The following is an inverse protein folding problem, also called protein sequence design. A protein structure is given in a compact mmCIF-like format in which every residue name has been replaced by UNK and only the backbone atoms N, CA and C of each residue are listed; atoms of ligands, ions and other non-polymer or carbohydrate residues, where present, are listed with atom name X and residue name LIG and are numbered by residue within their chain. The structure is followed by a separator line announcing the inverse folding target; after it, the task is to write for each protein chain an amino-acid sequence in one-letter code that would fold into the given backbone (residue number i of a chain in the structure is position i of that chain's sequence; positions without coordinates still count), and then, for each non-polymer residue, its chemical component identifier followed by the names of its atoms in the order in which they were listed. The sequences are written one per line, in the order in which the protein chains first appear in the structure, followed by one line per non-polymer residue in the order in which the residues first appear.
data_IF_164292772600
#
_entry.id   IF_164292772600
#
_cell.length_a   1.000
_cell.length_b   1.000
_cell.length_c   1.000
_cell.angle_alpha   90.00
_cell.angle_beta   90.00
_cell.angle_gamma   90.00
#
_symmetry.space_group_name_H-M   'P 1'
#
loop_
_entity.id
_entity.type
_entity.pdbx_description
1 polymer ?
#
# COMPACT_ATOMS: atom_id res chain seq x y z
N UNK A 1 -9.07 15.31 7.67
CA UNK A 1 -7.94 14.80 6.92
C UNK A 1 -8.52 13.74 6.14
N UNK A 2 -9.37 12.78 6.37
CA UNK A 2 -9.88 11.73 5.89
C UNK A 2 -11.59 12.00 5.18
N UNK A 3 -11.88 12.83 5.87
CA UNK A 3 -13.71 13.33 5.29
C UNK A 3 -13.38 14.57 4.68
N UNK A 4 -14.12 14.35 3.40
CA UNK A 4 -13.48 15.09 1.98
C UNK A 4 -14.39 14.95 1.53
N UNK A 5 -14.94 16.46 0.72
CA UNK A 5 -16.08 16.96 -0.01
C UNK A 5 -15.92 17.50 -1.25
N UNK A 6 -14.25 16.81 -2.12
CA UNK A 6 -13.87 17.44 -3.11
C UNK A 6 -15.01 16.57 -4.35
N UNK A 7 -15.01 17.15 -5.56
CA UNK A 7 -15.60 15.96 -6.74
C UNK A 7 -14.93 15.23 -7.07
N UNK A 8 -14.62 14.49 -8.40
CA UNK A 8 -13.93 13.35 -8.90
C UNK A 8 -12.90 14.59 -9.76
N UNK A 9 -13.47 15.58 -10.47
CA UNK A 9 -12.10 16.48 -11.08
C UNK A 9 -11.73 17.37 -9.93
N UNK A 10 -11.95 17.73 -9.10
CA UNK A 10 -10.97 18.26 -8.07
C UNK A 10 -9.99 16.99 -7.43
N UNK A 11 -10.78 15.51 -6.82
CA UNK A 11 -9.54 14.45 -6.72
C UNK A 11 -8.29 14.38 -7.83
N UNK A 12 -8.69 14.15 -8.87
CA UNK A 12 -7.86 13.88 -9.95
C UNK A 12 -6.72 15.24 -9.94
N UNK A 13 -7.15 16.17 -10.06
CA UNK A 13 -6.13 17.15 -10.09
C UNK A 13 -5.36 17.61 -8.34
N UNK A 14 -5.87 17.32 -7.88
CA UNK A 14 -5.28 17.32 -6.43
C UNK A 14 -5.16 16.45 -5.69
N UNK A 15 -4.60 14.81 -6.42
CA UNK A 15 -4.20 13.76 -5.87
C UNK A 15 -3.61 12.96 -7.17
N UNK A 16 -2.74 13.19 -8.07
CA UNK A 16 -2.52 12.68 -9.21
C UNK A 16 -1.85 11.61 -8.98
N UNK A 17 -1.15 11.58 -8.03
CA UNK A 17 -0.24 10.18 -7.61
C UNK A 17 -1.25 9.04 -7.64
N UNK A 18 -2.01 9.55 -6.50
CA UNK A 18 -2.94 8.40 -6.29
C UNK A 18 -3.86 7.71 -7.42
N UNK A 19 -4.14 9.32 -8.18
CA UNK A 19 -5.49 8.96 -8.93
C UNK A 19 -4.38 7.70 -10.09
N UNK A 20 -3.38 7.94 -10.33
CA UNK A 20 -2.05 7.53 -11.46
C UNK A 20 -2.23 5.57 -10.82
N UNK A 21 -1.82 5.40 -9.52
CA UNK A 21 -1.86 4.33 -9.17
C UNK A 21 -3.14 3.45 -9.40
N UNK A 22 -4.32 4.06 -8.82
CA UNK A 22 -5.79 3.75 -9.02
C UNK A 22 -6.01 3.38 -10.20
N UNK A 23 -5.58 4.15 -11.34
CA UNK A 23 -5.55 3.55 -12.84
C UNK A 23 -4.63 2.41 -13.53
N UNK A 24 -3.66 2.58 -12.73
CA UNK A 24 -2.84 0.95 -13.17
C UNK A 24 -3.17 -0.28 -12.28
N UNK A 25 -3.97 -0.24 -10.94
CA UNK A 25 -5.08 -1.10 -10.06
C UNK A 25 -5.87 -1.67 -10.86
N UNK A 26 -6.84 -0.28 -11.31
CA UNK A 26 -8.11 -0.65 -12.33
C UNK A 26 -7.62 -1.86 -13.57
N UNK A 27 -6.69 -0.81 -14.21
CA UNK A 27 -5.71 -1.41 -15.72
C UNK A 27 -5.63 -2.57 -15.71
N UNK A 28 -4.74 -2.72 -14.67
CA UNK A 28 -4.09 -4.19 -14.69
C UNK A 28 -4.71 -5.63 -14.10
N UNK A 29 -6.40 -5.15 -12.95
CA UNK A 29 -6.73 -6.15 -12.72
C UNK A 29 -8.23 -6.23 -13.84
N UNK A 30 -8.23 -5.20 -14.90
CA UNK A 30 -9.08 -5.82 -16.10
C UNK A 30 -8.24 -6.60 -16.88
N UNK A 31 -6.76 -6.10 -17.66
CA UNK A 31 -6.00 -6.43 -18.38
C UNK A 31 -6.11 -8.41 -18.05
N UNK A 32 -5.55 -8.83 -16.41
CA UNK A 32 -5.31 -9.93 -15.67
C UNK A 32 -6.64 -10.50 -15.86
N UNK A 33 -8.40 -10.00 -15.98
CA UNK A 33 -9.41 -10.87 -15.63
C UNK A 33 -10.10 -11.25 -16.62
N UNK A 34 -9.95 -10.80 -17.91
CA UNK A 34 -10.46 -10.57 -19.12
C UNK A 34 -9.86 -10.62 -20.23
N UNK A 35 -8.39 -10.56 -20.35
CA UNK A 35 -7.72 -10.76 -21.64
C UNK A 35 -6.97 -12.25 -21.19
N UNK A 36 -6.89 -12.80 -22.46
CA UNK A 36 -6.14 -13.97 -23.35
C UNK A 36 -4.97 -13.77 -22.23
N UNK A 37 -3.94 -12.41 -22.28
CA UNK A 37 -2.40 -12.42 -21.72
C UNK A 37 -2.54 -12.40 -19.86
N UNK A 38 -3.67 -12.48 -19.81
CA UNK A 38 -4.11 -12.40 -18.01
C UNK A 38 -2.94 -12.91 -17.40
N UNK A 39 -3.15 -14.71 -17.49
CA UNK A 39 -2.62 -15.61 -17.29
C UNK A 39 -0.96 -15.53 -17.22
N UNK A 40 0.14 -14.96 -18.46
CA UNK A 40 0.92 -14.80 -18.62
C UNK A 40 1.58 -13.96 -17.57
N UNK A 41 0.77 -12.51 -17.54
CA UNK A 41 0.46 -11.35 -16.67
C UNK A 41 1.14 -11.55 -15.19
N UNK A 42 0.20 -12.35 -14.45
CA UNK A 42 0.26 -13.04 -13.68
C UNK A 42 1.44 -13.59 -13.12
N UNK A 43 1.69 -14.87 -14.08
CA UNK A 43 2.78 -15.65 -14.03
C UNK A 43 4.23 -14.86 -13.58
N UNK A 44 4.48 -13.48 -14.43
CA UNK A 44 5.46 -13.26 -14.50
C UNK A 44 5.93 -12.41 -13.34
N UNK A 45 5.12 -11.37 -13.21
CA UNK A 45 4.66 -10.01 -12.57
C UNK A 45 4.24 -10.61 -11.01
N UNK A 46 3.51 -11.92 -10.79
CA UNK A 46 2.99 -12.57 -9.21
C UNK A 46 4.82 -12.35 -8.19
N UNK A 47 4.76 -11.82 -7.25
CA UNK A 47 5.54 -12.24 -5.77
C UNK A 47 6.14 -14.06 -5.99
N UNK A 48 7.11 -14.13 -6.19
CA UNK A 48 7.24 -15.87 -6.00
C UNK A 48 8.39 -15.58 -5.09
N UNK A 49 8.89 -16.17 -4.22
CA UNK A 49 10.67 -16.30 -3.42
C UNK A 49 11.30 -17.00 -4.00
N UNK A 50 10.70 -18.01 -4.60
CA UNK A 50 11.72 -18.86 -5.75
C UNK A 50 12.36 -18.14 -6.65
N UNK A 51 11.09 -17.21 -7.14
CA UNK A 51 11.73 -16.60 -8.59
C UNK A 51 12.72 -15.12 -8.14
N UNK A 52 12.70 -14.64 -6.89
CA UNK A 52 13.31 -14.02 -5.95
C UNK A 52 15.00 -14.23 -6.11
N UNK A 53 14.81 -15.43 -5.22
CA UNK A 53 16.01 -16.29 -4.92
C UNK A 53 16.85 -16.95 -6.48
N UNK A 54 16.16 -16.93 -8.27
CA UNK A 54 16.50 -16.91 -8.96
C UNK A 54 16.83 -15.95 -9.91
N UNK A 55 17.23 -14.70 -8.61
CA UNK A 55 17.37 -13.23 -9.57
C UNK A 55 16.04 -12.69 -10.35
N UNK A 56 15.08 -13.18 -10.00
CA UNK A 56 13.96 -12.39 -10.72
C UNK A 56 13.36 -11.35 -9.71
N UNK A 57 13.97 -10.32 -9.17
CA UNK A 57 14.28 -9.19 -8.67
C UNK A 57 12.71 -8.15 -8.82
N UNK A 58 12.82 -7.88 -10.04
CA UNK A 58 11.13 -6.92 -10.32
C UNK A 58 10.15 -7.66 -9.35
N UNK A 59 9.96 -9.21 -9.27
CA UNK A 59 9.22 -9.71 -8.36
C UNK A 59 8.89 -8.94 -6.79
N UNK A 60 9.73 -8.23 -6.31
CA UNK A 60 9.65 -7.27 -5.17
C UNK A 60 8.48 -5.84 -5.47
N UNK A 61 8.39 -5.47 -6.56
CA UNK A 61 8.04 -4.56 -6.98
C UNK A 61 6.58 -4.79 -8.14
N UNK A 62 7.07 -5.82 -8.78
CA UNK A 62 5.65 -5.96 -9.71
C UNK A 62 3.84 -5.99 -8.91
N UNK A 63 4.44 -7.53 -7.68
CA UNK A 63 3.31 -7.55 -6.88
C UNK A 63 2.47 -6.36 -6.02
N UNK A 64 2.76 -5.41 -6.20
CA UNK A 64 2.59 -4.39 -5.46
C UNK A 64 1.17 -3.43 -6.41
N UNK A 65 1.34 -4.02 -7.70
CA UNK A 65 0.09 -3.26 -8.67
C UNK A 65 -0.54 -4.54 -9.12
N UNK A 66 -0.88 -5.87 -8.68
CA UNK A 66 -1.22 -6.93 -9.07
C UNK A 66 -2.65 -7.19 -7.88
N UNK A 67 -3.92 -7.89 -8.70
CA UNK A 67 -5.18 -7.60 -7.66
C UNK A 67 -5.44 -9.63 -8.17
N UNK A 68 -5.83 -10.30 -7.74
CA UNK A 68 -6.20 -11.35 -8.19
C UNK A 68 -7.66 -11.58 -8.17
N UNK A 69 -8.48 -10.32 -7.70
CA UNK A 69 -10.01 -10.55 -8.03
C UNK A 69 -10.12 -9.08 -7.61
N UNK A 70 -11.64 -8.61 -8.19
CA UNK A 70 -12.34 -7.75 -7.76
C UNK A 70 -12.31 -6.96 -6.57
N UNK A 71 -13.07 -7.99 -5.38
CA UNK A 71 -12.96 -7.61 -4.22
C UNK A 71 -11.57 -6.90 -3.52
N UNK A 72 -10.51 -7.82 -3.41
CA UNK A 72 -9.18 -7.66 -3.79
C UNK A 72 -8.92 -6.04 -3.97
N UNK A 73 -8.71 -5.88 -5.73
CA UNK A 73 -8.40 -4.32 -5.97
C UNK A 73 -9.29 -3.12 -5.20
N UNK A 74 -10.56 -3.49 -4.99
CA UNK A 74 -11.76 -2.69 -4.74
C UNK A 74 -11.20 -2.23 -3.60
N UNK A 75 -10.94 -3.09 -2.42
CA UNK A 75 -10.54 -2.90 -1.06
C UNK A 75 -9.20 -1.83 -0.41
N UNK A 76 -8.01 -2.39 -1.74
CA UNK A 76 -6.89 -2.14 -1.57
C UNK A 76 -7.12 -0.98 -2.26
N UNK A 77 -7.76 -0.31 -3.35
CA UNK A 77 -8.43 1.20 -4.26
C UNK A 77 -8.72 2.07 -2.96
N UNK A 78 -9.83 1.38 -2.26
CA UNK A 78 -10.58 2.02 -1.73
C UNK A 78 -9.93 3.01 -0.13
N UNK A 79 -8.45 1.69 0.24
CA UNK A 79 -8.13 2.04 1.57
C UNK A 79 -7.16 3.03 1.25
N UNK A 80 -6.32 3.28 -0.48
CA UNK A 80 -5.37 4.20 -1.09
C UNK A 80 -6.36 5.10 -0.98
N UNK A 81 -7.21 5.55 -1.87
CA UNK A 81 -8.51 6.86 -1.76
C UNK A 81 -8.72 7.46 -0.11
N UNK A 82 -8.90 6.67 0.75
CA UNK A 82 -9.07 6.49 1.80
C UNK A 82 -7.56 7.76 2.73
N UNK A 83 -6.29 7.02 2.76
CA UNK A 83 -5.68 7.67 2.94
C UNK A 83 -4.33 8.24 2.12
N UNK A 84 -4.70 7.45 1.20
CA UNK A 84 -3.53 8.56 0.17
C UNK A 84 -3.09 9.96 0.43
N UNK A 85 -4.45 10.64 0.29
CA UNK A 85 -4.36 11.74 -0.41
C UNK A 85 -4.04 12.48 0.36
N UNK A 86 -4.16 12.71 1.87
CA UNK A 86 -3.93 13.06 3.37
C UNK A 86 -2.19 13.29 3.14
N UNK A 87 -1.98 12.23 2.98
CA UNK A 87 -0.02 11.66 2.94
C UNK A 87 0.49 12.18 1.29
N UNK A 88 0.11 12.42 0.56
CA UNK A 88 0.48 13.02 -0.71
C UNK A 88 0.34 14.06 -0.42
N UNK A 89 -0.82 14.92 -0.09
CA UNK A 89 -0.26 16.18 0.18
C UNK A 89 0.61 17.05 0.93
N UNK A 90 0.90 15.97 2.09
CA UNK A 90 1.66 16.56 3.47
C UNK A 90 2.52 16.33 3.20
N UNK A 91 3.72 15.10 2.27
CA UNK A 91 4.71 14.96 1.77
C UNK A 91 5.58 15.31 0.54
N UNK A 92 4.25 15.74 -0.07
CA UNK A 92 4.86 15.80 -1.81
C UNK A 92 4.43 14.72 -2.63
N UNK A 93 4.40 14.89 -4.11
CA UNK A 93 4.18 13.69 -4.81
C UNK A 93 5.43 12.86 -4.96
N UNK A 94 6.69 13.24 -5.23
CA UNK A 94 7.82 12.30 -5.61
C UNK A 94 8.17 11.94 -3.90
N UNK A 95 8.00 12.28 -2.86
CA UNK A 95 8.13 11.52 -1.77
C UNK A 95 7.09 10.38 -1.08
N UNK A 96 5.93 10.89 -2.11
CA UNK A 96 4.70 9.66 -1.87
C UNK A 96 5.07 8.66 -2.28
N UNK A 97 5.14 8.50 -3.90
CA UNK A 97 5.32 7.67 -4.55
C UNK A 97 6.72 6.33 -4.11
N UNK A 98 7.99 7.12 -3.99
CA UNK A 98 8.92 6.46 -3.16
C UNK A 98 8.49 6.33 -1.92
N UNK A 99 8.09 6.64 -0.96
CA UNK A 99 7.36 6.03 0.31
C UNK A 99 6.16 5.11 -0.14
N UNK A 100 5.60 5.13 -1.18
CA UNK A 100 4.72 4.29 -1.07
C UNK A 100 5.86 2.92 -1.72
N UNK A 101 5.90 2.90 -2.93
CA UNK A 101 6.65 1.53 -3.28
C UNK A 101 8.03 1.21 -1.98
N UNK A 102 8.95 2.01 -1.44
CA UNK A 102 9.63 1.44 -0.44
C UNK A 102 9.31 0.58 0.61
N UNK A 103 7.79 1.25 1.20
CA UNK A 103 6.86 0.13 1.74
C UNK A 103 6.85 -0.98 1.75
N UNK A 104 6.20 -1.36 0.19
CA UNK A 104 5.96 -2.04 -0.73
C UNK A 104 7.25 -3.24 -0.55
N UNK A 105 7.89 -2.53 -1.49
CA UNK A 105 9.22 -3.72 -1.60
C UNK A 105 10.05 -3.91 -0.05
N UNK A 106 9.85 -3.35 0.70
CA UNK A 106 10.31 -3.69 2.32
C UNK A 106 9.67 -4.77 2.56
N UNK A 107 8.29 -4.94 2.75
CA UNK A 107 7.25 -5.89 3.28
C UNK A 107 7.43 -6.85 1.96
N UNK A 108 8.11 -7.07 0.66
CA UNK A 108 8.39 -7.86 0.15
C UNK A 108 9.36 -8.56 0.19
N UNK A 109 10.40 -7.87 0.50
CA UNK A 109 11.65 -8.68 1.54
C UNK A 109 11.72 -9.40 2.26
N UNK A 110 10.91 -8.31 3.21
CA UNK A 110 10.22 -9.14 4.61
C UNK A 110 9.77 -10.41 4.62
N UNK A 111 9.43 -10.21 3.19
CA UNK A 111 8.24 -11.43 2.76
C UNK A 111 8.99 -12.86 2.11
N UNK A 112 10.26 -12.20 1.75
CA UNK A 112 11.00 -13.41 1.13
C UNK A 112 12.23 -14.12 1.95
N UNK A 113 12.71 -13.21 3.18
CA UNK A 113 13.17 -13.79 4.61
C UNK A 113 12.53 -15.05 5.30
N UNK A 114 11.38 -14.32 5.47
CA UNK A 114 10.38 -15.45 6.67
C UNK A 114 9.24 -16.32 5.96
N UNK A 115 9.02 -16.19 5.29
CA UNK A 115 8.08 -17.28 3.95
C UNK A 115 8.73 -18.17 2.99
N UNK A 116 8.37 -19.07 3.02
CA UNK A 116 8.80 -20.17 2.46
C UNK A 116 9.33 -20.36 0.99
N UNK A 117 9.80 -21.21 0.53
CA UNK A 117 10.58 -20.69 -0.87
C UNK A 117 9.54 -20.71 -1.99
N UNK A 118 8.12 -21.49 -1.94
CA UNK A 118 7.69 -22.25 -2.11
C UNK A 118 6.55 -20.80 -2.50
N UNK A 119 7.06 -19.69 -1.75
CA UNK A 119 5.41 -18.58 -1.46
C UNK A 119 5.48 -17.75 -2.61
N UNK A 120 3.70 -17.73 -2.82
CA UNK A 120 3.33 -16.73 -3.69
C UNK A 120 2.38 -15.63 -3.04
N UNK A 121 2.85 -14.37 -3.65
CA UNK A 121 1.90 -12.89 -3.26
C UNK A 121 1.73 -12.37 -4.18
N UNK A 122 0.32 -10.81 -3.73
CA UNK A 122 -0.02 -10.24 -5.12
C UNK A 122 -0.41 -8.97 -3.73
N UNK A 123 -0.36 -7.95 -4.01
CA UNK A 123 -1.32 -6.95 -3.94
C UNK A 123 -1.10 -5.41 -3.00
N UNK A 124 -1.31 -4.61 -3.48
CA UNK A 124 -0.98 -3.25 -2.69
C UNK A 124 -0.42 -2.84 -1.49
N UNK A 125 -1.81 -4.28 -0.72
CA UNK A 125 -1.79 -4.06 0.74
C UNK A 125 -0.39 -3.57 1.59
N UNK A 126 0.75 -4.49 1.13
CA UNK A 126 2.28 -4.62 1.61
C UNK A 126 2.37 -3.13 1.26
N UNK A 127 2.34 -2.46 0.57
CA UNK A 127 2.04 -0.76 0.20
C UNK A 127 1.57 -0.15 1.12
N UNK A 128 0.17 -0.34 1.34
CA UNK A 128 -1.20 0.42 2.39
C UNK A 128 -0.53 -0.07 3.56
N UNK A 129 0.01 -1.01 3.97
CA UNK A 129 0.81 -1.11 5.49
C UNK A 129 1.60 -0.85 5.74
N UNK A 130 2.40 0.27 4.62
CA UNK A 130 3.42 1.22 4.81
C UNK A 130 3.05 2.53 5.49
N UNK A 131 1.97 2.77 4.66
CA UNK A 131 1.22 3.86 5.01
C UNK A 131 0.54 4.16 6.12
N UNK A 132 0.03 2.86 7.15
CA UNK A 132 -0.55 3.01 7.99
C UNK A 132 0.68 2.90 9.14
N UNK A 133 1.67 2.09 8.57
CA UNK A 133 2.67 2.75 9.66
C UNK A 133 3.38 4.05 10.18
N UNK A 134 3.49 4.68 8.66
CA UNK A 134 3.67 6.17 8.86
C UNK A 134 2.29 6.84 9.86
N UNK A 135 1.44 6.57 9.61
CA UNK A 135 0.08 7.04 10.00
C UNK A 135 0.51 6.55 11.58
N UNK A 136 0.74 5.43 12.26
CA UNK A 136 0.69 5.07 13.52
C UNK A 136 1.58 5.59 14.26
N UNK A 137 3.00 6.25 13.01
CA UNK A 137 4.39 7.11 13.88
C UNK A 137 3.59 8.14 14.09
N UNK A 138 3.01 9.05 13.31
CA UNK A 138 1.90 10.29 13.66
C UNK A 138 1.34 10.16 14.99
N UNK A 139 0.30 9.23 15.02
CA UNK A 139 -0.25 9.00 16.23
C UNK A 139 0.56 9.18 17.55
N UNK A 140 1.55 8.36 17.60
CA UNK A 140 2.48 8.18 18.57
C UNK A 140 3.16 9.36 18.80
N UNK A 141 4.15 9.60 18.26
CA UNK A 141 5.24 10.87 18.24
C UNK A 141 4.98 12.46 17.51
N UNK A 142 4.12 12.42 16.01
CA UNK A 142 4.03 13.01 15.69
C UNK A 142 2.04 13.99 15.40
N UNK A 143 1.90 14.22 17.07
CA UNK A 143 0.52 14.69 17.37
C UNK A 143 0.44 15.81 16.75
N UNK A 144 0.99 17.01 16.17
CA UNK A 144 1.50 17.95 15.67
C UNK A 144 0.44 17.88 13.89
N UNK A 145 0.95 16.66 13.46
CA UNK A 145 0.22 16.45 12.37
C UNK A 145 -0.88 15.87 12.03
N UNK A 146 -1.66 15.26 13.11
CA UNK A 146 -2.73 14.23 13.46
C UNK A 146 -3.76 14.95 14.24
N UNK A 147 -5.23 14.79 14.29
CA UNK A 147 -5.61 15.18 15.20
C UNK A 147 -6.23 13.81 15.87
N UNK A 148 -6.99 14.04 16.82
CA UNK A 148 -8.00 13.00 18.11
C UNK A 148 -8.59 11.94 17.03
N UNK A 149 -9.62 12.91 16.40
CA UNK A 149 -10.70 11.94 15.52
C UNK A 149 -10.14 11.30 14.19
N UNK A 150 -8.99 12.06 13.69
CA UNK A 150 -8.27 11.23 12.52
C UNK A 150 -7.64 10.07 13.29
N UNK A 151 -6.74 10.16 14.54
CA UNK A 151 -6.16 9.39 15.04
C UNK A 151 -6.59 7.91 15.29
N UNK A 152 -8.01 7.95 15.64
CA UNK A 152 -9.06 6.87 16.04
C UNK A 152 -9.30 6.07 14.77
N UNK A 153 -9.56 6.96 13.83
CA UNK A 153 -10.17 6.29 12.23
C UNK A 153 -8.69 5.35 12.27
N UNK A 154 -7.32 6.27 11.84
CA UNK A 154 -6.58 5.09 11.79
C UNK A 154 -6.40 3.90 12.73
N UNK A 155 -6.51 4.07 14.27
CA UNK A 155 -6.10 2.61 14.83
C UNK A 155 -6.87 2.36 14.65
N UNK A 156 -8.38 2.31 14.61
CA UNK A 156 -9.52 1.43 13.95
C UNK A 156 -9.29 0.44 13.33
N UNK A 157 -8.82 1.24 12.25
CA UNK A 157 -8.99 0.69 10.54
C UNK A 157 -7.48 -0.26 10.60
N UNK A 158 -6.18 0.32 10.96
CA UNK A 158 -5.18 -0.33 11.39
C UNK A 158 -5.66 -1.92 12.28
N UNK A 159 -6.51 -1.58 13.33
CA UNK A 159 -6.57 -2.99 14.36
C UNK A 159 -7.58 -4.13 13.29
N UNK A 160 -8.62 -3.34 12.52
CA UNK A 160 -9.13 -4.33 12.16
C UNK A 160 -8.70 -4.57 10.99
N UNK A 161 -7.56 -4.12 10.23
CA UNK A 161 -6.41 -4.70 8.88
C UNK A 161 -5.52 -5.81 9.71
N UNK A 162 -5.45 -5.25 10.50
CA UNK A 162 -4.14 -6.47 11.30
C UNK A 162 -5.10 -7.83 11.84
N UNK A 163 -6.36 -7.64 12.52
CA UNK A 163 -7.60 -8.31 12.77
C UNK A 163 -7.78 -9.54 11.71
N UNK A 164 -7.88 -9.22 10.53
CA UNK A 164 -8.85 -9.20 9.52
C UNK A 164 -7.45 -10.17 8.75
N UNK A 165 -6.45 -9.68 8.90
CA UNK A 165 -5.00 -10.63 8.30
C UNK A 165 -4.71 -11.90 8.57
N UNK A 166 -5.10 -12.22 10.06
CA UNK A 166 -5.11 -13.48 10.79
C UNK A 166 -6.06 -14.28 10.39
N UNK A 167 -7.60 -13.90 10.25
CA UNK A 167 -8.55 -14.67 9.97
C UNK A 167 -8.81 -14.84 8.58
N UNK A 168 -7.48 -14.50 7.46
CA UNK A 168 -8.23 -14.43 6.17
C UNK A 168 -6.79 -15.26 5.59
N UNK A 169 -7.16 -16.34 4.73
CA UNK A 169 -5.49 -17.82 4.74
C UNK A 169 -5.17 -17.06 3.01
N UNK A 170 -6.02 -16.36 2.47
CA UNK A 170 -5.31 -15.95 1.27
C UNK A 170 -4.41 -14.52 1.61
N UNK A 171 -4.52 -13.81 2.94
CA UNK A 171 -3.67 -12.67 2.99
C UNK A 171 -2.45 -12.89 3.26
N UNK A 172 -1.19 -12.10 2.99
CA UNK A 172 -0.06 -12.12 3.15
C UNK A 172 0.35 -11.67 4.22
N UNK A 173 0.44 -12.60 5.30
CA UNK A 173 0.68 -11.50 6.49
C UNK A 173 1.92 -11.16 6.99
N UNK A 174 2.71 -11.51 6.29
CA UNK A 174 4.19 -11.28 6.36
C UNK A 174 4.22 -9.78 6.14
N UNK A 175 3.51 -9.63 4.39
CA UNK A 175 4.02 -8.69 3.62
C UNK A 175 3.06 -7.20 5.19
N UNK A 176 2.19 -7.61 5.38
CA UNK A 176 1.48 -6.91 6.49
C UNK A 176 2.77 -6.37 7.68
N UNK A 177 2.87 -7.23 7.86
CA UNK A 177 3.53 -6.86 9.10
C UNK A 177 5.08 -5.79 8.66
N UNK A 178 6.03 -6.58 7.68
CA UNK A 178 6.33 -5.94 7.41
C UNK A 178 6.61 -4.82 6.72
N UNK A 179 5.27 -4.36 5.96
CA UNK A 179 5.02 -2.98 5.43
C UNK A 179 4.67 -2.20 6.32
N UNK A 180 3.65 -2.35 7.39
CA UNK A 180 3.76 -1.47 8.70
C UNK A 180 5.16 -0.96 9.92
N UNK A 181 5.74 -2.24 10.23
CA UNK A 181 6.98 -2.04 10.22
C UNK A 181 8.49 -0.74 9.48
N UNK A 182 7.93 -1.17 8.40
CA UNK A 182 8.96 -0.72 6.94
C UNK A 182 8.41 0.84 7.00
N UNK A 183 6.73 0.94 6.68
CA UNK A 183 6.30 2.58 7.27
C UNK A 183 6.65 3.57 8.89
N UNK A 184 6.57 2.61 9.84
CA UNK A 184 7.10 3.13 10.91
C UNK A 184 8.67 3.47 10.57
N UNK A 185 9.44 2.64 10.24
CA UNK A 185 10.94 2.86 10.01
C UNK A 185 11.42 4.60 8.74
N UNK A 186 10.42 4.57 7.98
CA UNK A 186 10.55 5.49 6.84
C UNK A 186 9.76 7.06 7.50
N UNK A 187 9.21 6.62 8.52
CA UNK A 187 8.39 8.11 8.71
C UNK A 187 9.08 9.44 9.11
N UNK A 188 10.22 9.00 10.14
CA UNK A 188 10.65 10.24 10.81
C UNK A 188 11.70 11.16 9.85
N UNK A 189 12.12 10.18 8.56
CA UNK A 189 12.65 10.47 7.27
C UNK A 189 11.61 11.47 6.24
N UNK A 190 10.37 10.83 6.19
CA UNK A 190 9.34 11.02 5.17
C UNK A 190 8.53 12.50 5.53
N UNK A 191 8.54 12.40 7.24
CA UNK A 191 7.64 13.22 8.03
C UNK A 191 8.70 14.77 8.64
N UNK A 192 9.80 14.57 8.13
CA UNK A 192 10.96 15.97 8.48
C UNK A 192 10.44 17.02 8.06
N UNK A 193 9.83 17.26 7.15
CA UNK A 193 9.28 18.72 6.38
C UNK A 193 8.19 18.49 6.56
N UNK A 194 7.55 17.82 6.86
CA UNK A 194 5.65 17.66 6.73
C UNK A 194 5.17 18.64 7.78
N UNK A 195 4.23 19.43 7.29
CA UNK A 195 3.58 20.26 7.87
C UNK A 195 1.52 20.13 7.99
N UNK A 196 1.28 20.26 8.91
CA UNK A 196 -0.22 20.12 8.81
C UNK A 196 -1.02 20.55 7.86
N UNK A 197 -1.92 19.92 7.09
CA UNK A 197 -2.60 20.16 6.05
C UNK A 197 -4.11 20.28 6.45
N UNK A 198 -5.16 21.85 7.25
CA UNK A 198 -6.27 21.36 7.36
C UNK A 198 -6.70 21.82 5.66
#
# INVERSE_FOLDING_TARGET
MFIRNEDFRSFTRLYPVITFILIIHIFLWFVISFLPIGPQLISVGIGSNSGVYHGEYWRLITPIFLHSGFGHMLFNSFSLILFGPALERMVGKSTFIITYLASGILANIGTYFVAPINYYHLGSSSAIFGLFGIYLYMVLYRKDLIDKMNSQIVISILVIGLVMTFFRSDVNIYAHIFGLLGGIALAPIVLKKASRYY
#
